data_IF_832789869060
#
_entry.id   IF_832789869060
#
_cell.length_a   1.000
_cell.length_b   1.000
_cell.length_c   1.000
_cell.angle_alpha   90.00
_cell.angle_beta   90.00
_cell.angle_gamma   90.00
#
_symmetry.space_group_name_H-M   'P 1'
#
loop_
_entity.id
_entity.type
_entity.pdbx_description
1 polymer ?
#
# COMPACT_ATOMS: atom_id res chain seq x y z
N UNK A 1 -11.97 0.60 11.58
CA UNK A 1 -11.81 -0.56 12.36
C UNK A 1 -11.90 -1.45 12.37
N UNK A 2 -13.62 -1.39 12.54
CA UNK A 2 -14.50 -2.03 13.25
C UNK A 2 -15.16 -2.91 11.41
N UNK A 3 -15.06 -2.67 10.32
CA UNK A 3 -14.80 -2.92 8.87
C UNK A 3 -13.78 -3.90 8.47
N UNK A 4 -12.68 -3.13 8.67
CA UNK A 4 -11.26 -4.14 8.52
C UNK A 4 -11.32 -5.40 9.47
N UNK A 5 -11.62 -5.46 10.95
CA UNK A 5 -11.95 -6.64 11.61
C UNK A 5 -13.00 -7.33 10.92
N UNK A 6 -14.49 -7.07 10.77
CA UNK A 6 -15.11 -7.77 9.90
C UNK A 6 -14.68 -8.00 8.46
N UNK A 7 -14.19 -7.83 7.74
CA UNK A 7 -13.29 -7.63 6.53
C UNK A 7 -12.51 -8.98 6.49
N UNK A 8 -11.91 -8.49 7.38
CA UNK A 8 -10.64 -10.06 7.66
C UNK A 8 -10.87 -11.10 8.21
N UNK A 9 -11.96 -11.26 8.82
CA UNK A 9 -12.85 -12.10 9.77
C UNK A 9 -11.55 -12.32 10.84
N UNK A 10 -10.93 -11.34 11.20
CA UNK A 10 -9.68 -11.40 12.03
C UNK A 10 -10.21 -10.89 13.59
N UNK A 11 -9.72 -11.26 14.82
CA UNK A 11 -10.02 -10.53 16.33
C UNK A 11 -9.79 -9.66 16.58
N UNK A 12 -8.33 -9.09 15.86
CA UNK A 12 -7.69 -7.70 15.99
C UNK A 12 -6.80 -7.71 14.18
N UNK A 13 -6.66 -6.31 14.70
CA UNK A 13 -6.19 -5.79 13.24
C UNK A 13 -5.08 -4.83 13.17
N UNK A 14 -3.77 -4.81 12.66
CA UNK A 14 -2.92 -3.98 12.75
C UNK A 14 -2.71 -2.66 11.54
N UNK A 15 -2.24 -1.20 12.23
CA UNK A 15 -2.83 -0.26 10.52
C UNK A 15 -1.09 -0.38 10.40
N UNK A 16 -1.08 -0.59 8.64
CA UNK A 16 0.32 0.05 8.34
C UNK A 16 0.26 1.25 7.48
N UNK A 17 1.25 1.90 7.89
CA UNK A 17 1.10 3.51 6.86
C UNK A 17 2.99 3.20 6.09
N UNK A 18 2.79 3.94 5.26
CA UNK A 18 4.38 4.70 4.76
C UNK A 18 4.89 5.93 5.67
N UNK A 19 6.21 5.48 6.05
CA UNK A 19 7.05 6.05 7.21
C UNK A 19 7.81 6.92 6.63
N UNK A 20 8.14 8.13 6.67
CA UNK A 20 9.18 9.12 6.24
C UNK A 20 10.15 8.61 7.64
N UNK A 21 11.87 8.79 7.52
CA UNK A 21 12.58 8.39 8.77
C UNK A 21 12.76 10.03 8.75
N UNK A 22 12.57 10.62 10.35
CA UNK A 22 13.26 12.17 9.79
C UNK A 22 12.40 12.87 9.30
N UNK A 23 13.27 14.33 9.26
CA UNK A 23 12.15 15.60 8.75
C UNK A 23 12.49 15.87 7.72
N UNK A 24 13.62 14.92 6.71
CA UNK A 24 14.24 15.51 5.29
C UNK A 24 14.23 13.97 4.60
N UNK A 25 13.57 14.77 3.31
CA UNK A 25 13.25 13.25 2.34
C UNK A 25 14.42 13.66 1.31
N UNK A 26 15.01 12.48 0.48
CA UNK A 26 15.93 12.48 -0.64
C UNK A 26 15.23 12.88 -1.64
N UNK A 27 16.06 13.39 -2.80
CA UNK A 27 15.39 13.58 -3.99
C UNK A 27 15.23 12.31 -4.49
N UNK A 28 15.93 11.22 -4.55
CA UNK A 28 15.32 9.87 -4.72
C UNK A 28 15.59 8.90 -4.08
N UNK A 29 14.89 7.74 -4.10
CA UNK A 29 14.89 7.01 -2.99
C UNK A 29 14.95 5.51 -3.97
N UNK A 30 16.05 4.78 -3.19
CA UNK A 30 16.19 3.00 -4.03
C UNK A 30 15.73 2.15 -2.69
N UNK A 31 15.19 1.11 -3.12
CA UNK A 31 15.21 0.03 -2.56
C UNK A 31 16.50 -0.76 -1.56
N UNK A 32 16.46 -1.07 -0.70
CA UNK A 32 17.18 -1.34 0.75
C UNK A 32 17.57 -2.67 -0.01
N UNK A 33 19.17 -3.06 -0.19
CA UNK A 33 18.92 -4.69 -0.26
C UNK A 33 18.31 -5.57 0.93
N UNK A 34 17.71 -6.43 0.41
CA UNK A 34 16.94 -6.85 0.98
C UNK A 34 15.69 -6.63 1.73
N UNK A 35 15.33 -5.17 1.12
CA UNK A 35 14.33 -4.80 2.13
C UNK A 35 12.75 -5.09 1.54
N UNK A 36 12.59 -5.94 1.27
CA UNK A 36 11.37 -6.07 0.85
C UNK A 36 10.99 -7.40 1.62
N UNK A 37 9.71 -7.31 2.45
CA UNK A 37 8.96 -8.22 3.14
C UNK A 37 7.58 -8.36 2.85
N UNK A 38 7.19 -9.04 2.99
CA UNK A 38 5.82 -9.64 2.50
C UNK A 38 4.85 -9.12 3.97
N UNK A 39 3.63 -8.86 3.46
CA UNK A 39 2.91 -8.59 4.34
C UNK A 39 1.68 -9.38 4.41
N UNK A 40 1.00 -10.05 3.12
CA UNK A 40 0.42 -10.82 2.94
C UNK A 40 -0.78 -10.23 1.60
N UNK A 41 -2.03 -11.22 1.70
CA UNK A 41 -2.92 -11.30 0.76
C UNK A 41 -4.12 -10.29 1.11
N UNK A 42 -4.87 -10.75 2.22
CA UNK A 42 -5.83 -10.52 3.09
C UNK A 42 -5.57 -8.88 3.51
N UNK A 43 -5.92 -8.29 2.89
CA UNK A 43 -5.31 -6.67 3.18
C UNK A 43 -6.85 -5.71 3.19
N UNK A 44 -6.98 -4.49 4.34
CA UNK A 44 -8.11 -3.10 3.73
C UNK A 44 -7.13 -2.30 3.57
N UNK A 45 -6.86 -1.71 2.37
CA UNK A 45 -6.51 -0.15 2.30
C UNK A 45 -7.79 0.97 2.76
N UNK A 46 -7.40 1.48 2.71
CA UNK A 46 -8.31 2.49 3.37
C UNK A 46 -7.55 4.30 2.94
N UNK A 47 -8.23 4.88 1.86
CA UNK A 47 -8.06 6.12 0.94
C UNK A 47 -8.61 7.49 1.52
N UNK A 48 -7.98 8.64 1.86
CA UNK A 48 -8.28 9.72 2.64
C UNK A 48 -9.45 9.92 1.40
N UNK A 49 -10.38 10.70 1.49
CA UNK A 49 -11.26 11.38 0.79
C UNK A 49 -10.71 12.47 1.12
N UNK A 50 -11.38 13.95 -0.41
CA UNK A 50 -10.74 15.10 -0.14
C UNK A 50 -11.70 16.24 0.53
N UNK A 51 -11.68 15.27 1.78
CA UNK A 51 -12.72 16.64 2.75
C UNK A 51 -12.25 17.16 3.78
N UNK A 52 -12.59 18.27 4.65
CA UNK A 52 -11.83 18.92 5.62
C UNK A 52 -11.98 18.11 6.61
N UNK A 53 -12.68 17.02 6.89
CA UNK A 53 -12.46 16.30 8.03
C UNK A 53 -11.94 14.80 7.73
N UNK A 54 -11.08 14.21 8.65
CA UNK A 54 -10.36 12.76 8.15
C UNK A 54 -11.66 11.35 7.91
N UNK A 55 -12.01 11.87 6.55
CA UNK A 55 -12.72 10.73 6.45
C UNK A 55 -11.98 9.37 4.88
N UNK A 56 -12.27 8.13 5.37
CA UNK A 56 -11.67 7.30 4.97
C UNK A 56 -12.67 6.17 4.15
N UNK A 57 -12.03 5.98 3.15
CA UNK A 57 -12.80 5.31 1.81
C UNK A 57 -12.24 4.04 2.10
N UNK A 58 -12.50 3.04 2.63
CA UNK A 58 -12.27 1.47 2.97
C UNK A 58 -12.48 0.58 2.05
N UNK A 59 -11.86 -0.62 1.63
CA UNK A 59 -12.61 -1.63 0.65
C UNK A 59 -11.31 -2.87 1.04
N UNK A 60 -11.89 -3.93 0.45
CA UNK A 60 -11.31 -5.28 0.57
C UNK A 60 -11.22 -5.92 -1.07
N UNK A 61 -9.86 -5.36 -1.41
CA UNK A 61 -9.53 -6.24 -2.72
C UNK A 61 -9.22 -7.28 -3.11
N UNK A 62 -9.93 -7.86 -3.92
CA UNK A 62 -9.23 -9.49 -4.36
C UNK A 62 -7.77 -9.56 -5.11
N UNK A 63 -7.08 -10.87 -4.91
CA UNK A 63 -6.17 -11.31 -5.52
C UNK A 63 -5.12 -9.91 -5.64
N UNK A 64 -5.20 -9.25 -3.98
CA UNK A 64 -3.55 -8.99 -4.00
C UNK A 64 -2.29 -9.18 -3.36
N UNK A 65 -1.19 -8.86 -3.17
CA UNK A 65 -0.49 -8.89 -2.45
C UNK A 65 0.41 -7.37 -1.56
N UNK A 66 0.42 -7.36 -0.41
CA UNK A 66 0.70 -5.90 0.30
C UNK A 66 2.51 -6.33 0.30
N UNK A 67 3.44 -5.66 0.58
CA UNK A 67 4.48 -5.46 1.04
C UNK A 67 5.01 -4.92 1.85
N UNK A 68 5.91 -4.82 2.56
CA UNK A 68 7.15 -3.71 3.15
C UNK A 68 8.35 -3.47 2.17
N UNK A 69 8.36 -2.12 2.28
CA UNK A 69 9.83 -1.90 1.52
C UNK A 69 10.69 -0.98 2.30
N UNK A 70 11.77 -1.39 3.00
CA UNK A 70 12.62 -0.13 3.08
C UNK A 70 13.24 0.33 1.99
N UNK A 71 13.40 1.38 1.72
CA UNK A 71 13.91 2.70 1.34
C UNK A 71 15.08 3.32 1.77
N UNK A 72 16.32 3.27 1.09
CA UNK A 72 17.51 4.58 1.58
C UNK A 72 17.15 5.61 0.04
N UNK A 73 17.82 6.74 0.76
CA UNK A 73 18.29 8.09 -0.16
C UNK A 73 19.20 7.39 -1.01
N UNK A 74 19.10 7.78 -2.39
CA UNK A 74 20.01 7.26 -3.61
C UNK A 74 21.49 7.84 -3.06
N UNK A 75 21.43 9.01 -2.71
CA UNK A 75 22.73 10.12 -2.60
C UNK A 75 22.86 10.35 -1.30
N UNK A 76 21.65 9.74 -0.24
CA UNK A 76 22.52 10.00 1.31
C UNK A 76 21.90 8.88 1.88
N UNK A 77 22.59 7.48 2.32
CA UNK A 77 21.34 6.65 2.34
C UNK A 77 20.78 6.81 4.13
N UNK A 78 21.54 7.44 4.98
CA UNK A 78 21.02 7.81 6.19
C UNK A 78 19.41 8.60 6.37
N UNK A 79 19.04 8.65 4.96
CA UNK A 79 17.27 9.05 4.85
C UNK A 79 17.04 7.91 4.70
N UNK A 80 15.29 7.78 4.74
CA UNK A 80 14.91 6.51 4.45
C UNK A 80 13.37 6.72 4.78
N UNK A 81 12.72 5.91 4.21
CA UNK A 81 11.61 5.32 4.48
C UNK A 81 11.14 3.98 4.81
N UNK A 82 10.06 3.86 5.43
CA UNK A 82 9.43 2.53 5.82
C UNK A 82 7.96 2.66 4.56
N UNK A 83 8.12 2.08 3.36
CA UNK A 83 6.80 2.19 2.21
C UNK A 83 6.32 0.94 2.56
N UNK A 84 4.51 1.06 2.32
CA UNK A 84 3.90 0.09 2.25
C UNK A 84 3.43 0.03 0.64
N UNK A 85 3.53 -1.14 0.05
CA UNK A 85 3.74 -1.26 -1.44
C UNK A 85 2.18 -2.43 -1.50
N UNK A 86 0.99 -2.14 -2.37
CA UNK A 86 0.10 -3.25 -2.72
C UNK A 86 0.20 -3.04 -3.92
N UNK A 87 0.16 -4.63 -4.52
CA UNK A 87 0.51 -5.30 -5.91
C UNK A 87 -1.09 -5.91 -6.19
N UNK A 88 -1.89 -5.31 -7.20
CA UNK A 88 -3.16 -6.08 -7.56
C UNK A 88 -2.27 -7.16 -8.56
N UNK A 89 -2.68 -8.12 -7.98
CA UNK A 89 -1.87 -9.36 -9.25
C UNK A 89 -2.93 -9.79 -9.96
N UNK A 90 -3.88 -9.83 -10.29
CA UNK A 90 -5.15 -9.80 -11.20
C UNK A 90 -5.61 -8.88 -11.68
N UNK A 91 -5.51 -7.92 -12.71
CA UNK A 91 -6.47 -6.63 -13.14
C UNK A 91 -7.30 -6.67 -14.03
N UNK A 92 -7.13 -8.36 -14.72
CA UNK A 92 -8.66 -8.80 -15.35
C UNK A 92 -10.00 -7.79 -15.83
N UNK A 93 -10.20 -7.47 -14.23
CA UNK A 93 -11.66 -7.12 -13.63
C UNK A 93 -11.57 -5.95 -13.23
N UNK A 94 -10.64 -5.19 -14.24
CA UNK A 94 -10.70 -3.56 -14.18
C UNK A 94 -11.13 -3.14 -15.29
N UNK A 95 -12.00 -1.98 -14.87
CA UNK A 95 -12.26 -1.24 -16.25
C UNK A 95 -11.68 -1.05 -17.34
N UNK A 96 -12.14 -1.58 -18.41
CA UNK A 96 -11.55 -1.79 -19.41
C UNK A 96 -11.15 -0.19 -20.62
N UNK A 97 -11.84 0.31 -20.39
CA UNK A 97 -11.26 1.99 -20.59
C UNK A 97 -10.43 2.54 -20.15
N UNK A 98 -10.11 2.73 -19.21
CA UNK A 98 -9.23 2.99 -17.94
C UNK A 98 -7.68 2.71 -18.86
N UNK A 99 -7.73 1.16 -18.65
CA UNK A 99 -6.70 0.74 -19.65
C UNK A 99 -6.19 1.26 -21.18
N UNK A 100 -7.26 1.37 -21.91
CA UNK A 100 -7.42 1.81 -23.05
C UNK A 100 -6.81 3.17 -23.78
N UNK A 101 -7.42 3.54 -22.51
CA UNK A 101 -6.93 5.18 -22.83
C UNK A 101 -4.96 5.31 -21.76
N UNK A 102 -4.71 4.68 -21.44
CA UNK A 102 -3.21 4.50 -20.78
C UNK A 102 -2.43 3.50 -21.94
N UNK A 103 -3.25 3.50 -23.51
CA UNK A 103 -2.57 2.30 -24.02
C UNK A 103 -1.98 0.80 -23.59
N UNK A 104 -2.54 0.82 -22.40
CA UNK A 104 -1.97 -0.61 -22.05
C UNK A 104 -3.05 -1.36 -21.99
N UNK A 105 -2.89 -2.98 -21.33
CA UNK A 105 -3.60 -4.18 -21.45
C UNK A 105 -4.09 -4.61 -19.85
N UNK A 106 -5.13 -5.22 -19.78
CA UNK A 106 -5.56 -6.11 -18.51
C UNK A 106 -4.90 -7.38 -18.24
N UNK A 107 -4.90 -7.34 -17.17
CA UNK A 107 -4.66 -9.09 -16.90
C UNK A 107 -3.10 -8.61 -16.24
N UNK A 108 -1.87 -7.78 -16.21
CA UNK A 108 -0.58 -8.16 -15.85
C UNK A 108 -1.23 -7.24 -14.24
N UNK A 109 -0.11 -7.80 -13.42
CA UNK A 109 -0.33 -7.29 -11.76
C UNK A 109 0.07 -5.72 -12.26
N UNK A 110 -0.38 -4.75 -11.42
CA UNK A 110 0.10 -3.29 -11.16
C UNK A 110 0.34 -3.22 -9.68
N UNK A 111 1.44 -3.01 -9.34
CA UNK A 111 1.61 -2.33 -7.87
C UNK A 111 1.64 -0.79 -7.65
N UNK A 112 1.45 -0.23 -6.43
CA UNK A 112 1.62 1.04 -6.62
C UNK A 112 2.37 1.22 -5.14
N UNK A 113 3.00 2.16 -4.63
CA UNK A 113 3.46 2.51 -3.04
C UNK A 113 1.77 3.00 -2.30
N UNK A 114 1.93 2.70 -1.27
CA UNK A 114 0.70 3.72 -0.45
C UNK A 114 1.12 4.85 -0.02
N UNK A 115 0.43 6.15 -0.31
CA UNK A 115 0.98 7.63 0.35
C UNK A 115 0.71 7.72 1.69
N UNK A 116 1.72 8.28 2.00
CA UNK A 116 1.97 8.96 3.59
C UNK A 116 0.22 8.90 4.35
N UNK A 117 -0.84 9.23 3.50
CA UNK A 117 -2.26 9.41 4.55
C UNK A 117 -3.01 8.35 4.14
N UNK A 118 -2.58 6.90 3.32
CA UNK A 118 -3.13 5.71 3.47
C UNK A 118 -2.96 5.28 4.67
N UNK A 119 -3.78 4.38 5.02
CA UNK A 119 -4.11 2.94 5.44
C UNK A 119 -4.12 1.61 5.16
N UNK A 120 -3.29 1.14 5.57
CA UNK A 120 -3.33 -0.73 5.08
C UNK A 120 -3.76 -1.15 6.13
N UNK A 121 -4.68 -1.90 6.15
CA UNK A 121 -4.81 -2.73 7.87
C UNK A 121 -4.87 -4.02 6.85
N UNK A 122 -3.99 -4.79 8.00
CA UNK A 122 -3.65 -6.19 8.16
C UNK A 122 -4.39 -7.12 9.17
N UNK A 123 -4.45 -8.33 9.11
CA UNK A 123 -4.99 -9.51 10.47
C UNK A 123 -3.72 -8.39 11.42
N UNK A 124 -4.14 -8.63 12.78
CA UNK A 124 -2.96 -8.64 14.01
C UNK A 124 -2.71 -10.04 14.46
N UNK A 125 -1.25 -10.47 14.54
CA UNK A 125 -0.51 -11.74 15.32
C UNK A 125 -1.56 -11.84 16.92
N UNK A 126 -1.79 -13.06 17.30
CA UNK A 126 -2.13 -13.20 18.53
C UNK A 126 -0.49 -13.58 19.35
#
# INVERSE_FOLDING_TARGET
MEFAVAALGATTVEPLRTVVHGREEPRRYVVAPGGVASVGGAVVPCHPLPYPADVLYCHRPRNVRAVRVELVGQDDPSLGATAVAVCHEDTSGWDAEYFAMLNGSRGEPICHYMPKKFVLWVAGEI
#
